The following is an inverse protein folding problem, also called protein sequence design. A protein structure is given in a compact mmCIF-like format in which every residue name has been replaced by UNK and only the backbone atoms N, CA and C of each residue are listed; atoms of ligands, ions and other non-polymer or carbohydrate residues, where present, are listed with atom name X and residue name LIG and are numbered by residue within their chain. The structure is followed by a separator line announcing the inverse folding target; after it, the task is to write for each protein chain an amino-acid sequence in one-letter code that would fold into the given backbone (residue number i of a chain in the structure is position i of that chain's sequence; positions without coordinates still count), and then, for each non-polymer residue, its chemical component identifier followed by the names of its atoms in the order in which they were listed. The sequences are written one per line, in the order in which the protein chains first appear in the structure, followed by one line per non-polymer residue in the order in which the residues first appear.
data_IF_743715360109
#
_entry.id   IF_743715360109
#
_cell.length_a   1.000
_cell.length_b   1.000
_cell.length_c   1.000
_cell.angle_alpha   90.00
_cell.angle_beta   90.00
_cell.angle_gamma   90.00
#
_symmetry.space_group_name_H-M   'P 1'
#
loop_
_entity.id
_entity.type
_entity.pdbx_description
1 polymer ?
#
# COMPACT_ATOMS: atom_id res chain seq x y z
N UNK A 1 -2.92 -18.46 11.23
CA UNK A 1 -3.11 -17.11 10.81
C UNK A 1 -3.48 -16.50 9.76
N UNK A 2 -4.95 -16.13 9.64
CA UNK A 2 -5.25 -15.38 8.59
C UNK A 2 -5.12 -14.44 7.60
N UNK A 3 -4.37 -13.96 6.21
CA UNK A 3 -4.09 -13.36 5.28
C UNK A 3 -4.56 -12.09 5.36
N UNK A 4 -5.32 -11.50 6.19
CA UNK A 4 -5.89 -10.99 6.12
C UNK A 4 -5.37 -9.35 6.32
N UNK A 5 -4.27 -9.38 6.63
CA UNK A 5 -3.04 -7.92 6.87
C UNK A 5 -2.45 -8.23 5.71
N UNK A 6 -2.48 -9.09 4.56
CA UNK A 6 -1.64 -8.86 3.21
C UNK A 6 -1.74 -7.79 2.35
N UNK A 7 -3.27 -7.42 2.09
CA UNK A 7 -3.61 -6.23 1.33
C UNK A 7 -3.23 -4.68 1.64
N UNK A 8 -3.15 -4.36 2.86
CA UNK A 8 -2.60 -3.08 3.70
C UNK A 8 -1.32 -2.93 3.92
N UNK A 9 -0.45 -4.46 3.93
CA UNK A 9 0.79 -4.66 4.45
C UNK A 9 1.45 -4.34 3.08
N UNK A 10 1.21 -4.80 1.90
CA UNK A 10 2.00 -4.77 0.50
C UNK A 10 2.55 -3.50 0.40
N UNK A 11 1.30 -1.98 0.35
CA UNK A 11 1.80 -0.21 0.13
C UNK A 11 2.63 -0.46 1.42
N UNK A 12 2.24 -0.43 2.24
CA UNK A 12 3.02 -0.31 4.19
C UNK A 12 4.90 -0.70 3.83
N UNK A 13 4.50 -1.84 3.42
CA UNK A 13 6.17 -3.01 3.19
C UNK A 13 6.79 -2.08 1.97
N UNK A 14 6.11 -1.41 0.99
CA UNK A 14 6.83 -0.97 -0.17
C UNK A 14 6.91 0.17 0.09
N UNK A 15 6.26 1.05 1.47
CA UNK A 15 6.93 2.38 2.04
C UNK A 15 8.27 2.24 3.04
N UNK A 16 8.11 1.11 3.44
CA UNK A 16 9.41 0.93 4.49
C UNK A 16 10.87 0.81 3.32
N UNK A 17 10.59 0.16 2.57
CA UNK A 17 11.60 0.08 1.85
C UNK A 17 12.25 0.52 0.70
N UNK A 18 11.62 1.89 0.82
CA UNK A 18 11.89 2.98 -0.21
C UNK A 18 13.16 3.37 0.16
N UNK A 19 13.78 3.69 0.98
CA UNK A 19 15.59 3.85 1.37
C UNK A 19 16.13 2.84 0.99
N UNK A 20 15.88 1.61 0.81
CA UNK A 20 16.81 0.80 0.44
C UNK A 20 16.61 -0.02 -1.05
N UNK A 21 15.81 0.92 -1.97
CA UNK A 21 15.55 0.50 -3.31
C UNK A 21 16.26 1.40 -3.96
N UNK A 22 17.01 1.58 -4.68
CA UNK A 22 18.55 1.91 -5.52
C UNK A 22 17.46 3.10 -6.06
N UNK A 23 16.73 2.29 -7.11
CA UNK A 23 15.79 2.65 -7.89
C UNK A 23 15.02 3.86 -7.93
N UNK A 24 14.77 4.08 -6.16
CA UNK A 24 13.40 5.13 -6.07
C UNK A 24 14.79 6.07 -5.15
N UNK A 25 15.94 6.08 -5.33
CA UNK A 25 16.81 6.85 -4.82
C UNK A 25 18.01 7.17 -5.49
N UNK A 26 17.67 7.02 -7.28
CA UNK A 26 18.65 7.62 -8.77
C UNK A 26 17.87 8.70 -8.64
N UNK A 27 19.09 9.36 -8.74
CA UNK A 27 18.38 10.57 -9.64
C UNK A 27 17.79 10.91 -11.33
N UNK A 28 17.82 10.04 -11.40
CA UNK A 28 17.17 9.51 -12.90
C UNK A 28 15.85 10.31 -12.58
N UNK A 29 15.82 11.33 -13.46
CA UNK A 29 14.17 12.14 -13.64
C UNK A 29 13.00 11.20 -14.24
N UNK A 30 12.10 10.75 -13.84
CA UNK A 30 11.11 10.01 -14.25
C UNK A 30 10.01 11.06 -14.82
N UNK A 31 9.53 11.16 -15.86
CA UNK A 31 8.57 12.38 -16.49
C UNK A 31 9.28 13.84 -16.02
N UNK A 32 10.50 13.77 -15.74
CA UNK A 32 10.83 15.28 -14.90
C UNK A 32 10.82 15.15 -13.26
N UNK A 33 10.01 14.48 -13.24
CA UNK A 33 9.68 14.07 -11.59
C UNK A 33 11.10 13.45 -10.94
N UNK A 34 11.40 13.55 -9.76
CA UNK A 34 12.10 12.73 -8.67
C UNK A 34 11.35 11.10 -8.46
N UNK A 35 11.65 10.24 -8.92
CA UNK A 35 11.47 8.93 -8.55
C UNK A 35 10.87 8.62 -7.50
N UNK A 36 11.63 9.18 -6.21
CA UNK A 36 10.52 9.06 -4.76
C UNK A 36 9.14 9.76 -4.54
N UNK A 37 8.68 11.03 -5.46
CA UNK A 37 7.71 11.32 -5.47
C UNK A 37 6.90 10.34 -6.39
N UNK A 38 7.20 9.94 -7.60
CA UNK A 38 6.16 9.09 -8.54
C UNK A 38 5.79 8.01 -7.67
N UNK A 39 7.48 7.01 -7.00
CA UNK A 39 6.85 6.26 -6.21
C UNK A 39 6.12 6.09 -4.92
N UNK A 40 5.96 7.29 -4.14
CA UNK A 40 5.60 7.69 -2.88
C UNK A 40 3.81 7.66 -3.37
N UNK A 41 3.85 8.52 -4.85
CA UNK A 41 2.51 8.68 -5.35
C UNK A 41 1.87 7.26 -5.48
N UNK A 42 2.31 6.62 -6.07
CA UNK A 42 1.63 5.35 -6.30
C UNK A 42 0.92 4.73 -5.54
N UNK A 43 1.94 4.60 -4.25
CA UNK A 43 1.71 3.36 -3.25
C UNK A 43 0.78 4.28 -2.27
N UNK A 44 0.34 5.55 -2.69
CA UNK A 44 -0.60 6.42 -1.56
C UNK A 44 -1.83 5.98 -2.19
N UNK A 45 -1.77 6.02 -3.90
CA UNK A 45 -3.30 5.82 -4.30
C UNK A 45 -3.35 4.39 -3.93
N UNK A 46 -2.59 3.63 -4.35
CA UNK A 46 -2.61 1.59 -3.82
C UNK A 46 -3.31 1.55 -2.38
N UNK A 47 -2.61 2.65 -1.35
CA UNK A 47 -3.18 2.48 0.08
C UNK A 47 -4.39 2.83 0.03
N UNK A 48 -5.74 3.64 -0.45
CA UNK A 48 -6.83 3.34 -0.38
C UNK A 48 -7.81 2.97 -0.58
N UNK A 49 -7.54 2.07 -2.02
CA UNK A 49 -8.23 0.75 -2.11
C UNK A 49 -7.96 -0.60 -1.09
N UNK A 50 -6.48 -0.70 -0.50
CA UNK A 50 -6.20 -1.49 0.40
C UNK A 50 -6.80 -1.00 1.99
N UNK A 51 -7.28 -0.02 2.27
CA UNK A 51 -8.30 0.40 3.14
C UNK A 51 -9.55 0.63 3.04
N UNK A 52 -10.12 0.83 2.14
CA UNK A 52 -11.32 0.17 1.70
C UNK A 52 -11.71 -1.17 1.37
N UNK A 53 -10.96 -2.06 0.83
CA UNK A 53 -11.25 -3.46 1.14
C UNK A 53 -10.74 -3.50 2.30
N UNK A 54 -10.21 -3.28 3.09
CA UNK A 54 -10.05 -4.09 4.88
C UNK A 54 -11.66 -3.32 5.62
N UNK A 55 -11.79 -2.14 5.64
CA UNK A 55 -13.00 -1.39 5.99
C UNK A 55 -14.30 -2.55 5.50
N UNK A 56 -14.32 -2.92 4.35
CA UNK A 56 -15.06 -3.33 3.75
C UNK A 56 -15.14 -5.23 4.04
N UNK A 57 -14.05 -5.74 4.55
CA UNK A 57 -14.65 -7.10 4.96
C UNK A 57 -14.31 -6.85 6.44
N UNK A 58 -14.26 -5.81 7.18
CA UNK A 58 -14.37 -5.60 8.75
C UNK A 58 -16.09 -5.74 8.92
N UNK A 59 -17.00 -5.27 7.90
CA UNK A 59 -18.22 -4.63 7.90
C UNK A 59 -19.00 -6.47 7.71
N UNK A 60 -18.12 -7.12 6.80
CA UNK A 60 -18.39 -8.79 6.88
C UNK A 60 -18.46 -9.60 7.96
N UNK A 61 -17.57 -9.63 9.06
CA UNK A 61 -17.18 -10.15 9.66
C UNK A 61 -18.65 -10.23 10.62
N UNK A 62 -18.85 -8.73 10.79
CA UNK A 62 -20.62 -8.42 11.91
C UNK A 62 -21.19 -9.16 11.95
N UNK A 63 -21.89 -9.76 10.19
CA UNK A 63 -22.77 -10.13 10.47
C UNK A 63 -22.88 -11.47 10.70
N UNK A 64 -21.74 -12.54 10.74
CA UNK A 64 -21.73 -13.85 10.78
C UNK A 64 -21.44 -14.36 12.22
N UNK A 65 -21.34 -13.22 13.23
CA UNK A 65 -21.31 -13.26 14.61
C UNK A 65 -22.76 -13.26 15.32
N UNK A 66 -23.66 -13.54 14.58
CA UNK A 66 -25.01 -13.62 14.93
C UNK A 66 -25.67 -15.07 14.94
N UNK A 67 -25.26 -15.80 14.16
CA UNK A 67 -25.49 -17.19 14.15
C UNK A 67 -25.80 -18.02 15.46
#
# INVERSE_FOLDING_TARGET
MRPYYLPPLVPALALVLMPFLPFVNSETLWFGLPPMLVWGGFWCILLTPAFLLSSRMMAGEHQDGEQ
#
